data_IF_110275596436
#
_entry.id   IF_110275596436
#
_cell.length_a   1.000
_cell.length_b   1.000
_cell.length_c   1.000
_cell.angle_alpha   90.00
_cell.angle_beta   90.00
_cell.angle_gamma   90.00
#
_symmetry.space_group_name_H-M   'P 1'
#
loop_
_entity.id
_entity.type
_entity.pdbx_description
1 polymer ?
#
# COMPACT_ATOMS: atom_id res chain seq x y z
N UNK A 1 -14.29 20.38 -14.86
CA UNK A 1 -13.70 19.97 -15.39
C UNK A 1 -14.07 18.20 -15.11
N UNK A 2 -14.59 17.18 -16.36
CA UNK A 2 -14.96 16.07 -16.14
C UNK A 2 -14.64 15.30 -16.42
N UNK A 3 -13.61 14.29 -15.64
CA UNK A 3 -12.45 13.67 -15.58
C UNK A 3 -12.80 12.74 -16.55
N UNK A 4 -13.70 12.06 -16.88
CA UNK A 4 -14.10 10.84 -18.23
C UNK A 4 -14.90 11.50 -18.98
N UNK A 5 -14.63 12.77 -19.63
CA UNK A 5 -15.41 13.38 -20.05
C UNK A 5 -16.91 14.21 -20.33
N UNK A 6 -17.48 14.70 -20.81
CA UNK A 6 -18.24 15.89 -20.09
C UNK A 6 -19.73 15.09 -20.98
N UNK A 7 -21.01 14.71 -20.25
CA UNK A 7 -21.68 14.39 -20.78
C UNK A 7 -22.79 15.15 -21.93
N UNK A 8 -23.65 14.94 -22.22
CA UNK A 8 -25.04 15.59 -22.65
C UNK A 8 -26.40 15.23 -21.99
N UNK A 9 -27.43 15.98 -22.61
CA UNK A 9 -28.51 16.14 -22.18
C UNK A 9 -28.50 16.86 -20.92
N UNK A 10 -29.98 16.06 -20.19
CA UNK A 10 -30.18 16.30 -18.43
C UNK A 10 -29.24 15.96 -17.78
N UNK A 11 -28.98 16.51 -16.35
CA UNK A 11 -28.12 16.64 -15.71
C UNK A 11 -29.23 16.37 -14.21
N UNK A 12 -29.25 14.98 -14.24
CA UNK A 12 -29.80 14.96 -12.66
C UNK A 12 -29.90 14.74 -11.85
N UNK A 13 -28.65 14.84 -11.21
CA UNK A 13 -28.07 14.62 -9.91
C UNK A 13 -27.35 16.04 -9.15
N UNK A 14 -27.45 16.96 -8.19
CA UNK A 14 -26.52 17.85 -7.82
C UNK A 14 -26.53 17.70 -6.71
N UNK A 15 -25.39 18.27 -5.99
CA UNK A 15 -24.85 18.40 -4.63
C UNK A 15 -25.15 16.84 -3.65
N UNK A 16 -25.01 15.69 -4.27
CA UNK A 16 -24.93 14.99 -3.72
C UNK A 16 -23.98 14.38 -2.38
N UNK A 17 -25.14 14.00 -1.65
CA UNK A 17 -24.25 14.12 -0.23
C UNK A 17 -24.64 12.40 -0.33
N UNK A 18 -23.88 11.71 0.50
CA UNK A 18 -24.42 10.29 0.88
C UNK A 18 -23.63 10.53 2.41
N UNK A 19 -24.28 9.52 3.46
CA UNK A 19 -23.97 9.16 4.45
C UNK A 19 -22.90 7.45 4.44
N UNK A 20 -23.01 6.85 3.13
CA UNK A 20 -21.51 5.78 3.17
C UNK A 20 -22.53 4.73 3.11
N UNK A 21 -23.96 4.40 3.54
CA UNK A 21 -25.09 3.55 4.04
C UNK A 21 -25.72 3.15 3.23
N UNK A 22 -26.33 4.38 2.10
CA UNK A 22 -27.09 3.57 1.19
C UNK A 22 -27.00 3.43 0.47
N UNK A 23 -27.66 2.22 -0.47
CA UNK A 23 -27.61 0.96 -1.43
C UNK A 23 -27.62 1.25 -3.05
N UNK A 24 -28.31 2.96 -2.94
CA UNK A 24 -27.98 3.54 -4.24
C UNK A 24 -27.89 4.83 -4.07
N UNK A 25 -27.40 5.49 -5.24
CA UNK A 25 -26.75 7.02 -5.27
C UNK A 25 -28.49 7.84 -5.56
N UNK A 26 -29.69 7.26 -5.51
CA UNK A 26 -30.88 7.95 -5.52
C UNK A 26 -31.39 7.63 -4.09
N UNK A 27 -30.58 7.63 -2.78
CA UNK A 27 -31.08 7.43 -1.66
C UNK A 27 -30.30 8.79 -1.06
N UNK A 28 -29.20 9.29 -1.57
CA UNK A 28 -28.37 10.18 -0.84
C UNK A 28 -29.07 11.52 -1.13
N UNK A 29 -28.97 12.53 0.16
CA UNK A 29 -29.06 13.39 -0.08
C UNK A 29 -28.19 14.61 -1.20
N UNK A 30 -29.55 15.06 -2.02
CA UNK A 30 -29.57 15.50 -3.03
C UNK A 30 -30.46 16.96 -3.54
N UNK A 31 -30.10 17.90 -4.32
CA UNK A 31 -31.14 18.93 -4.33
C UNK A 31 -32.43 18.69 -5.18
N UNK A 32 -32.54 18.21 -5.43
CA UNK A 32 -33.62 17.54 -6.52
C UNK A 32 -33.24 17.16 -7.63
N UNK A 33 -34.23 16.32 -8.40
CA UNK A 33 -33.89 15.51 -9.38
C UNK A 33 -34.40 16.07 -10.78
N UNK A 34 -33.52 16.68 -11.19
CA UNK A 34 -33.46 17.31 -12.62
C UNK A 34 -33.22 18.45 -12.50
N UNK A 35 -32.74 19.08 -11.38
CA UNK A 35 -33.11 20.77 -10.73
C UNK A 35 -31.26 20.38 -10.51
N UNK A 36 -30.70 21.17 -11.42
CA UNK A 36 -29.08 21.43 -10.70
C UNK A 36 -28.78 22.92 -11.76
N UNK A 37 -27.70 23.61 -11.57
CA UNK A 37 -27.26 25.53 -12.08
C UNK A 37 -25.58 24.47 -12.43
N UNK A 38 -25.88 22.81 -13.22
CA UNK A 38 -24.13 22.94 -12.83
C UNK A 38 -24.21 22.41 -14.87
N UNK A 39 -23.08 22.60 -15.10
CA UNK A 39 -22.85 22.52 -16.50
C UNK A 39 -22.05 21.13 -17.07
N UNK A 40 -22.33 20.17 -17.94
CA UNK A 40 -21.40 18.54 -18.52
C UNK A 40 -19.96 19.18 -18.02
N UNK A 41 -19.18 20.27 -18.08
CA UNK A 41 -18.12 20.19 -17.35
C UNK A 41 -17.72 20.07 -15.92
N UNK A 42 -18.60 19.55 -15.56
CA UNK A 42 -18.90 19.47 -13.68
C UNK A 42 -18.98 17.92 -14.24
N UNK A 43 -19.60 17.05 -14.82
CA UNK A 43 -19.91 15.74 -14.84
C UNK A 43 -18.86 15.02 -13.93
N UNK A 44 -19.74 14.36 -12.37
CA UNK A 44 -18.79 13.56 -11.85
C UNK A 44 -18.89 11.94 -12.14
N UNK A 45 -17.55 11.33 -12.36
CA UNK A 45 -17.39 10.06 -12.19
C UNK A 45 -16.60 9.41 -11.25
N UNK A 46 -16.71 8.24 -11.47
CA UNK A 46 -16.02 7.16 -10.46
C UNK A 46 -15.14 6.03 -10.83
N UNK A 47 -14.21 5.71 -9.92
CA UNK A 47 -13.70 4.52 -10.97
C UNK A 47 -13.91 3.60 -9.30
N UNK A 48 -14.36 2.29 -9.67
CA UNK A 48 -14.94 1.26 -8.81
C UNK A 48 -13.45 0.29 -9.11
N UNK A 49 -13.02 -0.35 -8.25
CA UNK A 49 -12.05 -1.06 -7.96
C UNK A 49 -13.05 -2.66 -7.34
N UNK A 50 -12.55 -3.73 -8.14
CA UNK A 50 -12.89 -4.96 -7.14
C UNK A 50 -11.94 -5.31 -6.41
N UNK A 51 -10.82 -4.49 -5.91
CA UNK A 51 -9.89 -5.05 -4.63
C UNK A 51 -10.17 -3.67 -3.42
N UNK A 52 -10.40 -3.92 -2.27
CA UNK A 52 -9.36 -3.12 -1.16
C UNK A 52 -8.57 -3.76 -0.11
N UNK A 53 -7.84 -2.65 0.42
CA UNK A 53 -6.97 -2.73 1.64
C UNK A 53 -7.51 -3.39 2.75
N UNK A 54 -7.23 -4.38 3.61
CA UNK A 54 -7.97 -4.90 5.07
C UNK A 54 -6.84 -5.18 5.98
N UNK A 55 -7.19 -5.31 7.40
CA UNK A 55 -6.11 -5.73 8.30
C UNK A 55 -6.08 -4.42 9.41
N UNK A 56 -4.60 -5.05 10.12
CA UNK A 56 -4.73 -3.92 11.34
C UNK A 56 -3.23 -3.28 11.00
N UNK A 57 -3.01 -1.96 11.46
CA UNK A 57 -1.92 -1.07 10.74
C UNK A 57 -2.15 -0.57 9.59
N UNK A 58 -2.78 -1.05 8.82
CA UNK A 58 -2.89 -0.58 7.10
C UNK A 58 -3.17 1.11 7.30
N UNK A 59 -2.67 1.02 5.89
CA UNK A 59 -2.78 2.67 5.57
C UNK A 59 -4.11 2.91 3.95
N UNK A 60 -4.25 4.14 3.53
CA UNK A 60 -5.03 3.49 2.86
C UNK A 60 -4.37 2.94 1.53
N UNK A 61 -2.90 2.71 1.34
CA UNK A 61 -2.58 2.21 0.58
C UNK A 61 -1.19 0.79 0.93
N UNK A 62 -1.36 0.19 1.83
CA UNK A 62 -0.88 -0.81 2.90
C UNK A 62 -2.04 -1.93 3.40
N UNK A 63 -1.73 -2.76 3.12
CA UNK A 63 -2.72 -3.88 3.52
C UNK A 63 -2.51 -5.53 3.45
N UNK A 64 -3.85 -6.29 4.32
CA UNK A 64 -4.18 -7.41 3.18
C UNK A 64 -4.90 -7.08 2.03
N UNK A 65 -4.60 -8.56 0.65
CA UNK A 65 -5.86 -7.38 -0.15
C UNK A 65 -7.05 -8.34 0.08
N UNK A 66 -8.08 -7.77 -0.81
CA UNK A 66 -9.17 -8.64 -0.02
C UNK A 66 -9.53 -8.16 -1.85
N UNK A 67 -10.83 -9.50 -2.63
CA UNK A 67 -11.12 -9.36 -3.49
C UNK A 67 -12.69 -8.98 -3.28
N UNK A 68 -13.54 -8.39 -4.36
CA UNK A 68 -15.13 -8.76 -4.43
C UNK A 68 -15.38 -9.79 -5.32
N UNK A 69 -16.20 -10.56 -5.40
CA UNK A 69 -16.90 -11.56 -5.86
C UNK A 69 -17.85 -12.61 -5.59
N UNK A 70 -18.73 -12.28 -6.67
CA UNK A 70 -20.04 -13.13 -5.98
C UNK A 70 -20.64 -12.61 -4.72
N UNK A 71 -20.57 -11.16 -4.73
CA UNK A 71 -21.31 -10.13 -3.62
C UNK A 71 -20.81 -10.76 -2.84
N UNK A 72 -19.53 -11.17 -2.38
CA UNK A 72 -18.30 -10.83 -1.06
C UNK A 72 -17.38 -10.98 -1.16
N UNK A 73 -16.61 -10.46 -0.05
CA UNK A 73 -14.88 -9.77 0.07
C UNK A 73 -13.95 -11.63 0.18
N UNK A 74 -13.35 -11.33 -0.32
CA UNK A 74 -12.54 -12.97 0.40
C UNK A 74 -10.94 -12.39 -0.41
N UNK A 75 -10.00 -13.11 0.71
CA UNK A 75 -8.76 -12.70 0.57
C UNK A 75 -8.00 -13.84 -0.74
N UNK A 76 -6.85 -13.43 -0.88
CA UNK A 76 -5.72 -13.52 -2.09
C UNK A 76 -4.72 -14.65 -1.14
N UNK A 77 -4.05 -15.89 -1.30
CA UNK A 77 -3.31 -16.87 -1.22
C UNK A 77 -2.20 -16.39 -1.48
N UNK A 78 -0.99 -16.14 -0.73
CA UNK A 78 0.14 -15.48 -0.79
C UNK A 78 1.53 -16.73 -1.64
N UNK A 79 1.05 -17.75 -2.18
CA UNK A 79 1.32 -18.52 -2.77
C UNK A 79 1.50 -17.62 -4.47
N UNK A 80 2.74 -17.53 -4.93
CA UNK A 80 2.81 -17.70 -6.74
C UNK A 80 2.97 -15.61 -6.06
N UNK A 81 3.17 -15.63 -4.70
CA UNK A 81 2.98 -13.66 -4.29
C UNK A 81 3.99 -13.42 -4.20
N UNK A 82 4.54 -11.94 -5.25
CA UNK A 82 5.21 -11.68 -5.44
C UNK A 82 5.33 -9.82 -5.56
N UNK A 83 6.77 -9.16 -6.27
CA UNK A 83 6.28 -7.47 -6.03
C UNK A 83 5.88 -7.33 -7.56
N UNK A 84 5.91 -7.95 -8.78
CA UNK A 84 4.45 -7.77 -9.16
C UNK A 84 3.49 -8.22 -9.39
N UNK A 85 3.16 -9.34 -8.68
CA UNK A 85 1.41 -9.14 -8.41
C UNK A 85 1.25 -7.91 -7.59
N UNK A 86 1.97 -7.38 -6.58
CA UNK A 86 2.15 -6.27 -5.37
C UNK A 86 1.81 -4.37 -6.62
N UNK A 87 3.11 -4.66 -7.73
CA UNK A 87 2.67 -3.76 -8.78
C UNK A 87 1.15 -3.47 -9.31
N UNK A 88 0.70 -4.77 -9.63
CA UNK A 88 -0.76 -4.59 -10.08
C UNK A 88 -1.34 -4.00 -9.39
N UNK A 89 -1.68 -4.71 -7.97
CA UNK A 89 -2.27 -4.10 -6.68
C UNK A 89 -1.81 -2.33 -6.64
N UNK A 90 -1.25 -2.54 -6.11
CA UNK A 90 -0.81 -1.01 -5.88
C UNK A 90 -1.54 0.36 -7.41
N UNK A 91 -1.49 -0.45 -8.49
CA UNK A 91 -1.78 0.87 -9.10
C UNK A 91 -3.07 0.44 -9.97
N UNK A 92 -3.69 -0.93 -9.15
CA UNK A 92 -4.76 -0.47 -9.41
C UNK A 92 -5.72 0.25 -8.53
N UNK A 93 -5.67 0.09 -7.50
CA UNK A 93 -5.30 0.74 -6.45
C UNK A 93 -5.27 2.62 -6.08
N UNK A 94 -4.21 2.87 -7.20
CA UNK A 94 -3.72 4.46 -7.84
C UNK A 94 -3.29 5.06 -6.23
N UNK A 95 -2.41 3.76 -5.61
CA UNK A 95 -1.50 4.13 -5.01
C UNK A 95 0.09 4.01 -4.96
N UNK A 96 0.52 4.36 -6.30
CA UNK A 96 2.04 4.31 -6.99
C UNK A 96 2.19 3.38 -6.37
N UNK A 97 4.22 3.50 -7.09
CA UNK A 97 4.13 1.86 -6.85
C UNK A 97 4.54 0.98 -5.75
N UNK A 98 4.64 -0.52 -6.20
CA UNK A 98 4.94 -1.09 -4.74
C UNK A 98 6.02 -1.37 -4.54
N UNK A 99 6.17 -1.50 -2.74
CA UNK A 99 7.58 -1.03 -2.19
C UNK A 99 7.96 -2.38 -1.91
N UNK A 100 6.28 -3.23 -1.18
CA UNK A 100 6.63 -5.01 -0.53
C UNK A 100 5.66 -5.40 -1.18
N UNK A 101 5.60 -6.85 -0.99
CA UNK A 101 4.54 -7.85 -1.44
C UNK A 101 4.48 -8.86 0.10
N UNK A 102 3.94 -8.39 0.96
CA UNK A 102 4.53 -8.98 2.56
C UNK A 102 3.40 -10.17 2.05
N UNK A 103 3.83 -11.56 2.75
CA UNK A 103 3.11 -12.75 2.74
C UNK A 103 2.80 -13.00 4.25
N UNK A 104 2.34 -14.78 4.44
CA UNK A 104 1.67 -15.20 5.88
C UNK A 104 1.14 -14.13 6.94
N UNK A 105 0.14 -13.87 6.22
CA UNK A 105 -0.60 -12.54 7.29
C UNK A 105 -0.30 -11.81 7.75
N UNK A 106 0.65 -10.96 6.75
CA UNK A 106 1.27 -9.86 8.02
C UNK A 106 0.49 -8.88 8.39
N UNK A 107 -0.52 -8.78 7.68
CA UNK A 107 -1.90 -7.63 8.07
C UNK A 107 -2.88 -7.91 9.36
N UNK A 108 -2.52 -9.20 9.28
CA UNK A 108 -3.63 -10.41 10.06
C UNK A 108 -4.25 -10.98 9.56
N UNK A 109 -4.87 -12.00 9.44
CA UNK A 109 -5.64 -13.19 9.08
C UNK A 109 -7.00 -12.51 8.37
N UNK A 110 -7.38 -12.97 7.42
CA UNK A 110 -8.90 -12.75 7.18
C UNK A 110 -9.76 -13.69 7.48
N UNK A 111 -10.93 -13.51 7.16
CA UNK A 111 -12.26 -14.62 7.07
C UNK A 111 -12.80 -14.69 6.38
N UNK A 112 -13.46 -15.69 6.16
CA UNK A 112 -14.66 -16.36 4.98
C UNK A 112 -14.01 -17.06 3.98
N UNK A 113 -14.13 -16.29 2.64
CA UNK A 113 -13.43 -17.50 1.01
C UNK A 113 -11.82 -16.46 0.99
N UNK A 114 -11.37 -17.79 0.04
CA UNK A 114 -9.86 -17.15 -0.02
C UNK A 114 -10.65 -17.50 -1.93
N UNK A 115 -10.26 -16.04 -2.80
CA UNK A 115 -10.70 -16.22 -3.54
C UNK A 115 -10.08 -16.30 -4.92
N UNK A 116 -8.32 -16.09 -4.68
CA UNK A 116 -7.48 -16.24 -5.98
C UNK A 116 -6.01 -16.69 -5.29
N UNK A 117 -5.67 -17.90 -5.77
CA UNK A 117 -4.43 -18.59 -5.65
C UNK A 117 -3.73 -18.63 -6.69
N UNK A 118 -2.07 -19.20 -6.77
CA UNK A 118 -1.15 -19.17 -7.32
C UNK A 118 -1.05 -18.01 -8.34
N UNK A 119 -1.49 -16.91 -7.45
CA UNK A 119 -1.37 -15.95 -8.80
C UNK A 119 0.01 -15.13 -9.08
N UNK A 120 0.20 -15.45 -10.10
CA UNK A 120 1.70 -15.01 -11.12
C UNK A 120 1.81 -14.11 -12.10
N UNK A 121 1.79 -12.70 -11.67
CA UNK A 121 1.56 -11.53 -12.45
C UNK A 121 2.79 -11.04 -13.02
N UNK A 122 3.10 -10.83 -14.10
CA UNK A 122 3.87 -10.05 -15.10
C UNK A 122 4.11 -8.71 -14.24
N UNK A 123 3.59 -7.86 -13.92
CA UNK A 123 3.66 -6.47 -13.40
C UNK A 123 2.81 -5.99 -14.56
N UNK A 124 2.56 -6.09 -15.46
CA UNK A 124 1.55 -5.56 -16.60
C UNK A 124 0.16 -5.24 -16.68
N UNK A 125 -0.21 -6.22 -16.14
CA UNK A 125 -1.72 -6.32 -15.85
C UNK A 125 -2.52 -5.20 -15.71
N UNK A 126 -3.68 -4.98 -15.89
CA UNK A 126 -4.30 -4.03 -15.58
C UNK A 126 -5.49 -4.14 -13.98
N UNK A 127 -5.82 -5.26 -13.80
CA UNK A 127 -6.36 -5.99 -12.65
C UNK A 127 -5.34 -7.13 -12.38
N UNK A 128 -5.47 -7.30 -11.07
CA UNK A 128 -4.90 -8.48 -10.33
C UNK A 128 -5.72 -9.82 -10.69
N UNK A 129 -6.77 -9.70 -11.38
CA UNK A 129 -7.87 -10.55 -11.56
C UNK A 129 -7.32 -11.17 -13.15
N UNK A 130 -6.85 -10.36 -13.98
CA UNK A 130 -6.26 -10.54 -15.05
C UNK A 130 -4.79 -11.26 -15.00
N UNK A 131 -4.09 -11.81 -14.10
CA UNK A 131 -3.16 -12.59 -13.72
C UNK A 131 -3.45 -13.98 -14.02
N UNK A 132 -2.38 -14.72 -14.25
CA UNK A 132 -2.49 -16.51 -14.24
C UNK A 132 -2.49 -16.50 -12.73
N UNK A 133 -3.66 -17.57 -12.11
CA UNK A 133 -4.17 -18.06 -11.17
C UNK A 133 -4.93 -19.23 -11.34
N UNK A 134 -5.06 -19.92 -10.26
CA UNK A 134 -5.85 -21.60 -10.25
C UNK A 134 -7.68 -21.27 -10.28
N UNK A 135 -8.00 -20.05 -10.84
CA UNK A 135 -9.51 -19.41 -10.77
C UNK A 135 -10.33 -19.56 -9.70
N UNK A 136 -11.33 -18.14 -9.36
CA UNK A 136 -12.16 -18.27 -7.97
C UNK A 136 -12.16 -19.17 -6.90
N UNK A 137 -11.66 -19.30 -6.07
CA UNK A 137 -12.43 -20.06 -5.11
C UNK A 137 -11.85 -21.63 -5.16
N UNK A 138 -10.80 -21.80 -5.68
CA UNK A 138 -10.03 -23.05 -6.14
C UNK A 138 -8.39 -22.93 -5.11
N UNK A 139 -8.20 -23.26 -4.26
CA UNK A 139 -6.99 -22.70 -3.73
C UNK A 139 -6.78 -23.84 -2.28
N UNK A 140 -5.44 -24.18 -2.00
CA UNK A 140 -5.27 -25.57 -1.02
C UNK A 140 -4.62 -25.03 0.60
N UNK A 141 -4.92 -23.14 0.14
CA UNK A 141 -4.05 -22.14 1.14
C UNK A 141 -5.01 -21.70 2.78
N UNK A 142 -4.80 -22.06 3.53
CA UNK A 142 -5.71 -21.18 4.98
C UNK A 142 -5.05 -19.54 5.01
N UNK A 143 -5.91 -18.86 5.83
CA UNK A 143 -5.98 -17.44 6.00
C UNK A 143 -4.26 -16.79 6.67
N UNK A 144 -3.83 -18.11 7.66
CA UNK A 144 -2.44 -17.31 7.63
C UNK A 144 -1.46 -17.65 6.42
N UNK A 145 -1.88 -17.54 5.41
CA UNK A 145 -1.21 -17.17 3.65
C UNK A 145 -1.96 -16.04 3.11
N UNK A 146 -2.73 -15.13 4.34
CA UNK A 146 -3.65 -14.29 3.05
C UNK A 146 -2.11 -13.29 2.57
N UNK A 147 -1.98 -12.91 1.38
CA UNK A 147 -1.42 -12.03 1.06
C UNK A 147 -1.83 -10.95 1.01
N UNK A 148 -0.32 -9.97 0.92
CA UNK A 148 -0.76 -8.11 1.29
C UNK A 148 -0.04 -7.49 0.43
N UNK A 149 0.21 -5.81 0.36
CA UNK A 149 0.68 -4.98 0.16
C UNK A 149 1.47 -4.04 0.59
N UNK A 150 2.25 -3.44 0.17
CA UNK A 150 2.97 -2.24 0.90
C UNK A 150 3.11 -0.97 -0.50
N UNK A 151 2.40 -0.04 -0.43
CA UNK A 151 2.45 0.46 -1.69
C UNK A 151 3.44 1.82 -1.33
N UNK A 152 4.09 2.96 -2.68
CA UNK A 152 4.61 3.91 -2.06
C UNK A 152 3.99 5.33 -1.14
N UNK A 153 2.77 5.36 -1.92
CA UNK A 153 1.68 6.00 -1.02
C UNK A 153 1.36 6.07 0.28
N UNK A 154 1.23 5.04 0.94
CA UNK A 154 1.44 4.51 2.53
C UNK A 154 2.34 5.07 2.86
N UNK A 155 3.55 6.04 2.68
CA UNK A 155 4.34 6.72 3.39
C UNK A 155 3.58 7.85 3.30
N UNK A 156 2.63 8.48 2.28
CA UNK A 156 2.09 9.41 1.75
C UNK A 156 1.02 10.01 2.83
N UNK A 157 0.22 8.78 3.25
CA UNK A 157 -1.01 9.37 4.20
C UNK A 157 -0.76 9.91 5.51
N UNK A 158 0.33 10.80 5.59
CA UNK A 158 1.03 11.42 7.09
C UNK A 158 1.11 12.46 6.80
N UNK A 159 0.73 13.04 5.43
CA UNK A 159 0.98 14.56 4.74
C UNK A 159 0.08 15.31 4.35
N UNK A 160 -1.00 15.40 5.46
CA UNK A 160 -1.90 16.70 5.05
C UNK A 160 -1.44 17.64 4.52
N UNK A 161 -1.53 18.55 3.11
CA UNK A 161 -0.46 19.58 2.79
C UNK A 161 -0.98 21.05 3.53
N UNK A 162 -1.61 20.91 4.71
CA UNK A 162 -2.07 22.11 5.77
C UNK A 162 -2.12 21.85 7.18
N UNK A 163 -0.97 21.51 7.71
CA UNK A 163 -0.39 22.01 8.59
C UNK A 163 0.97 22.09 8.87
N UNK A 164 1.99 23.24 9.92
CA UNK A 164 3.23 23.33 9.86
C UNK A 164 3.71 22.03 10.69
N UNK A 165 4.69 21.80 10.27
CA UNK A 165 5.34 20.13 10.95
C UNK A 165 5.63 20.40 11.91
N UNK A 166 5.37 20.06 13.16
CA UNK A 166 6.22 20.24 14.34
C UNK A 166 6.18 18.79 14.83
N UNK A 167 5.97 17.61 14.35
CA UNK A 167 6.85 16.50 14.48
C UNK A 167 6.99 16.07 14.09
N UNK A 168 8.59 15.64 13.79
CA UNK A 168 9.58 14.52 13.38
C UNK A 168 8.95 13.37 13.68
N UNK A 169 8.48 12.39 12.99
CA UNK A 169 8.42 10.64 13.71
C UNK A 169 10.15 10.38 12.96
N UNK A 170 10.65 9.70 13.75
CA UNK A 170 12.03 9.32 13.71
C UNK A 170 12.28 8.12 12.37
N UNK A 171 12.22 8.54 11.19
CA UNK A 171 12.22 7.93 10.03
C UNK A 171 14.04 6.63 10.18
N UNK A 172 13.65 5.81 10.34
CA UNK A 172 15.19 4.86 10.38
C UNK A 172 14.91 3.96 8.79
N UNK A 173 15.88 4.57 8.05
CA UNK A 173 16.12 4.11 6.83
C UNK A 173 17.45 2.47 7.61
N UNK A 174 17.49 1.41 7.46
CA UNK A 174 18.08 0.26 7.19
C UNK A 174 18.91 -0.04 5.94
N UNK A 175 19.81 0.34 5.60
CA UNK A 175 20.41 0.46 4.40
C UNK A 175 21.60 -1.33 4.85
N UNK A 176 21.19 -2.75 4.07
CA UNK A 176 21.91 -3.59 4.46
C UNK A 176 22.96 -3.49 2.87
N UNK A 177 24.41 -3.19 3.66
CA UNK A 177 25.82 -3.48 2.67
C UNK A 177 26.22 -4.73 2.59
N UNK A 178 26.69 -5.45 1.68
CA UNK A 178 27.63 -6.72 1.86
C UNK A 178 28.74 -6.45 0.53
N UNK A 179 29.73 -6.92 1.09
CA UNK A 179 31.34 -6.11 0.27
C UNK A 179 31.16 -7.33 -0.99
N UNK A 180 31.53 -6.90 -1.95
CA UNK A 180 31.53 -8.16 -3.13
C UNK A 180 33.09 -8.90 -3.22
N UNK A 181 33.93 -8.36 -2.58
CA UNK A 181 35.42 -8.56 -2.40
C UNK A 181 35.79 -8.83 -0.97
N UNK A 182 36.32 -10.13 -1.02
CA UNK A 182 36.53 -11.32 0.37
C UNK A 182 37.99 -9.98 1.34
N UNK A 183 38.20 -9.32 0.54
CA UNK A 183 39.56 -8.76 1.08
C UNK A 183 38.79 -7.57 1.78
N UNK A 184 37.77 -6.73 1.32
CA UNK A 184 37.15 -5.77 1.87
C UNK A 184 36.07 -6.36 3.32
N UNK A 185 37.08 -5.56 4.82
CA UNK A 185 36.44 -5.95 5.93
C UNK A 185 35.65 -5.19 6.61
N UNK A 186 34.44 -5.41 6.18
CA UNK A 186 32.97 -4.55 6.67
C UNK A 186 33.31 -4.41 7.99
N UNK A 187 34.04 -4.96 8.92
CA UNK A 187 34.35 -4.61 10.46
C UNK A 187 35.27 -3.80 10.86
N UNK A 188 35.88 -3.09 9.67
CA UNK A 188 37.46 -2.16 9.44
C UNK A 188 36.22 -0.65 9.50
N UNK A 189 37.04 -0.20 11.01
CA UNK A 189 36.26 1.25 11.08
C UNK A 189 36.42 2.42 10.07
N UNK A 190 37.67 1.93 9.25
CA UNK A 190 38.00 3.16 7.92
C UNK A 190 37.36 2.68 6.96
N UNK A 191 37.01 1.63 6.86
CA UNK A 191 36.13 1.34 5.43
C UNK A 191 34.72 2.21 5.79
N UNK A 192 34.31 1.54 7.08
CA UNK A 192 32.88 2.34 7.57
C UNK A 192 32.80 3.62 7.75
N UNK A 193 34.19 4.41 7.70
CA UNK A 193 34.04 5.97 7.73
C UNK A 193 33.98 6.17 6.01
N UNK A 194 34.80 5.47 5.60
CA UNK A 194 34.88 5.70 4.02
C UNK A 194 33.46 5.29 3.19
N UNK A 195 32.66 4.22 3.55
CA UNK A 195 30.93 4.42 3.01
C UNK A 195 30.27 5.60 3.47
N UNK A 196 30.72 5.65 4.99
CA UNK A 196 29.66 6.88 5.28
C UNK A 196 29.81 7.99 4.69
N UNK A 197 30.67 8.74 4.56
CA UNK A 197 31.14 9.72 3.39
C UNK A 197 30.63 10.12 2.14
N UNK A 198 30.57 8.32 1.54
CA UNK A 198 30.20 8.58 0.04
C UNK A 198 28.77 8.43 0.25
N UNK A 199 27.63 7.74 1.06
CA UNK A 199 26.70 8.16 1.24
C UNK A 199 26.14 9.61 1.66
N UNK A 200 27.02 10.01 2.37
CA UNK A 200 26.57 11.67 2.66
C UNK A 200 26.40 12.53 1.33
N UNK A 201 27.83 12.03 0.77
CA UNK A 201 28.08 12.72 -0.54
C UNK A 201 26.88 12.52 -1.31
N UNK A 202 26.57 11.78 -1.91
CA UNK A 202 24.83 11.31 -2.59
C UNK A 202 24.22 12.17 -2.06
N UNK A 203 23.68 11.79 -0.76
CA UNK A 203 22.41 12.47 0.16
C UNK A 203 22.36 13.98 -0.14
N UNK A 204 23.45 14.36 -0.30
CA UNK A 204 23.95 16.22 -0.38
C UNK A 204 23.01 17.00 1.45
N UNK A 205 22.27 17.94 0.80
CA UNK A 205 22.42 18.36 2.00
C UNK A 205 20.55 18.03 2.96
N UNK A 206 20.15 16.50 2.07
CA UNK A 206 19.45 15.98 3.13
C UNK A 206 19.92 15.00 3.84
N UNK A 207 21.69 14.43 3.69
CA UNK A 207 22.47 14.10 4.97
C UNK A 207 22.51 15.03 6.24
N UNK A 208 22.49 16.39 6.47
CA UNK A 208 22.11 16.86 7.38
C UNK A 208 20.85 17.00 8.59
N UNK A 209 19.85 16.90 8.04
CA UNK A 209 18.25 16.27 8.10
C UNK A 209 18.33 14.81 9.31
N UNK A 210 19.46 13.97 8.55
CA UNK A 210 19.13 12.19 9.01
C UNK A 210 20.54 12.47 10.27
N UNK A 211 20.09 11.74 11.32
CA UNK A 211 21.11 10.88 12.19
C UNK A 211 21.57 9.68 11.85
N UNK A 212 22.86 9.46 11.21
CA UNK A 212 23.24 8.07 10.75
C UNK A 212 23.92 7.55 11.75
N UNK A 213 23.80 6.52 12.04
CA UNK A 213 24.60 5.77 13.11
C UNK A 213 24.69 4.27 12.36
N UNK A 214 26.16 3.59 13.18
CA UNK A 214 25.92 1.73 12.53
C UNK A 214 25.64 1.37 13.44
N UNK A 215 24.79 0.08 13.44
CA UNK A 215 24.43 -0.62 14.56
C UNK A 215 25.03 -1.45 14.42
N UNK A 216 26.04 -2.68 15.00
CA UNK A 216 26.66 -3.71 15.69
C UNK A 216 25.49 -4.97 15.51
N UNK A 217 25.35 -5.74 14.30
CA UNK A 217 24.50 -6.63 15.37
C UNK A 217 25.04 -7.61 16.39
N UNK A 218 24.18 -7.39 17.36
CA UNK A 218 24.48 -8.37 18.75
C UNK A 218 24.79 -9.59 18.58
N UNK A 219 26.31 -10.36 19.05
CA UNK A 219 26.17 -11.44 18.91
C UNK A 219 25.30 -12.12 19.60
N UNK A 220 24.84 -13.36 19.97
CA UNK A 220 23.60 -13.90 20.00
C UNK A 220 23.72 -14.37 21.69
N UNK A 221 24.81 -13.77 22.65
CA UNK A 221 24.81 -14.00 24.15
C UNK A 221 24.71 -12.57 25.30
N UNK A 222 24.01 -11.45 24.08
CA UNK A 222 23.59 -10.17 25.16
C UNK A 222 22.09 -9.70 24.85
N UNK A 223 21.34 -10.72 25.19
CA UNK A 223 19.67 -10.25 25.43
C UNK A 223 19.64 -10.16 26.44
N UNK A 224 19.83 -8.98 27.28
CA UNK A 224 19.60 -9.17 28.64
C UNK A 224 17.99 -8.26 28.80
N UNK A 225 17.11 -8.97 28.82
CA UNK A 225 15.47 -8.46 28.59
C UNK A 225 15.76 -6.67 29.15
N UNK A 226 15.34 -5.97 28.95
CA UNK A 226 14.60 -4.64 28.96
C UNK A 226 13.24 -4.19 28.73
N UNK A 227 12.94 -4.41 30.20
CA UNK A 227 11.52 -4.11 30.53
C UNK A 227 10.49 -3.49 29.56
N UNK A 228 9.33 -3.64 30.16
CA UNK A 228 7.83 -3.19 28.93
C UNK A 228 7.90 -1.16 29.24
N UNK A 229 7.56 -0.88 28.56
CA UNK A 229 6.54 0.17 28.91
C UNK A 229 5.20 -0.36 28.55
N UNK A 230 4.20 -0.47 29.53
CA UNK A 230 3.02 -0.48 30.07
C UNK A 230 1.91 0.43 31.20
N UNK A 231 1.25 1.30 30.92
CA UNK A 231 0.30 0.90 30.03
C UNK A 231 -0.03 2.94 29.26
#
# INVERSE_FOLDING_TARGET
MAYFGAGSGQIWLDNVGCSGSESSLTECQNSGWGTNTCAHDQDAGVICTDIRLAGSGLTQCSGRVEIYHNNIWGTVCDDGWDLNAAEVVCRQLNCGPALEAPQNASFGEGTGEIWLDEVTCSGSEDFLTDCPNSGFGNHDCDHSEDASVICSDALSEGVTPSEKVGSWRKLLVKVNLAAVDSSVDMKDPAVMESIMNSIKNELGSTADDLKMSWWKRPEKKDIKKQEACTP
#
